data_IF_298012319939
#
_entry.id   IF_298012319939
#
_cell.length_a   1.000
_cell.length_b   1.000
_cell.length_c   1.000
_cell.angle_alpha   90.00
_cell.angle_beta   90.00
_cell.angle_gamma   90.00
#
_symmetry.space_group_name_H-M   'P 1'
#
loop_
_entity.id
_entity.type
_entity.pdbx_description
1 polymer ?
#
# COMPACT_ATOMS: atom_id res chain seq x y z
N UNK A 1 -91.36 6.16 15.20
CA UNK A 1 -90.46 5.29 15.31
C UNK A 1 -89.18 6.22 14.51
N UNK A 2 -88.00 6.32 16.10
CA UNK A 2 -87.11 5.38 16.28
C UNK A 2 -86.13 5.66 15.16
N UNK A 3 -84.45 6.25 15.44
CA UNK A 3 -83.95 6.48 16.46
C UNK A 3 -82.68 6.94 15.61
N UNK A 4 -81.59 8.57 16.27
CA UNK A 4 -80.62 8.11 16.81
C UNK A 4 -79.37 8.71 16.47
N UNK A 5 -79.11 9.87 16.69
CA UNK A 5 -78.14 9.75 17.38
C UNK A 5 -76.35 10.09 16.98
N UNK A 6 -75.47 10.61 16.71
CA UNK A 6 -74.82 11.41 17.87
C UNK A 6 -73.94 12.61 17.30
N UNK A 7 -73.63 13.99 17.56
CA UNK A 7 -72.77 14.11 18.36
C UNK A 7 -71.88 14.90 18.53
N UNK A 8 -71.79 16.41 18.51
CA UNK A 8 -70.84 16.90 18.43
C UNK A 8 -70.03 17.03 19.95
N UNK A 9 -68.47 17.57 19.91
CA UNK A 9 -68.32 18.23 20.86
C UNK A 9 -66.77 19.28 20.14
N UNK A 10 -66.61 20.58 19.81
CA UNK A 10 -66.38 21.75 20.78
C UNK A 10 -65.28 22.09 21.22
N UNK A 11 -63.90 22.75 20.92
CA UNK A 11 -63.98 23.99 21.74
C UNK A 11 -62.40 23.44 22.87
N UNK A 12 -61.34 24.35 22.28
CA UNK A 12 -60.42 24.78 22.70
C UNK A 12 -59.58 25.85 22.44
N UNK A 13 -59.90 27.34 22.65
CA UNK A 13 -58.67 28.06 23.77
C UNK A 13 -57.38 28.04 23.45
N UNK A 14 -56.21 29.03 23.07
CA UNK A 14 -56.78 30.24 23.42
C UNK A 14 -55.64 30.69 22.62
N UNK A 15 -55.63 32.32 22.21
CA UNK A 15 -55.24 33.38 22.61
C UNK A 15 -53.58 33.23 22.20
N UNK A 16 -52.34 34.27 21.46
CA UNK A 16 -52.43 35.42 21.27
C UNK A 16 -51.15 35.43 22.35
N UNK A 17 -49.31 35.53 22.29
CA UNK A 17 -49.01 37.01 22.37
C UNK A 17 -47.45 36.91 21.11
N UNK A 18 -47.29 37.96 20.98
CA UNK A 18 -46.06 38.13 20.04
C UNK A 18 -45.08 38.31 20.97
N UNK A 19 -43.72 38.22 20.32
CA UNK A 19 -42.60 39.51 20.79
C UNK A 19 -41.45 38.62 20.09
N UNK A 20 -40.56 39.16 18.78
CA UNK A 20 -39.55 39.30 18.54
C UNK A 20 -38.11 38.81 19.86
N UNK A 21 -37.17 38.19 19.49
CA UNK A 21 -35.67 38.33 20.46
C UNK A 21 -34.59 38.26 19.35
N UNK A 22 -33.65 39.41 18.85
CA UNK A 22 -32.51 39.44 18.51
C UNK A 22 -31.56 38.39 18.98
N UNK A 23 -30.76 38.41 18.77
CA UNK A 23 -29.01 37.80 19.50
C UNK A 23 -28.43 36.72 19.21
N UNK A 24 -27.51 37.01 18.26
CA UNK A 24 -26.29 36.37 17.78
C UNK A 24 -26.37 34.72 17.95
N UNK A 25 -26.00 33.84 16.86
CA UNK A 25 -24.36 33.58 17.61
C UNK A 25 -23.73 33.21 15.75
N UNK A 26 -22.57 33.94 15.97
CA UNK A 26 -21.57 33.97 14.68
C UNK A 26 -21.31 32.23 15.03
N UNK A 27 -21.20 31.33 13.88
CA UNK A 27 -20.72 30.06 14.32
C UNK A 27 -19.99 30.08 13.44
N UNK A 28 -17.99 30.49 13.74
CA UNK A 28 -17.16 29.82 12.67
C UNK A 28 -17.20 28.30 12.54
N UNK A 29 -17.20 28.02 11.95
CA UNK A 29 -17.55 26.86 11.03
C UNK A 29 -15.83 26.86 10.69
N UNK A 30 -15.13 26.73 11.49
CA UNK A 30 -14.25 25.94 11.05
C UNK A 30 -13.98 24.24 11.25
N UNK A 31 -14.51 24.23 9.76
CA UNK A 31 -14.59 23.04 9.23
C UNK A 31 -12.72 22.22 9.26
N UNK A 32 -12.45 21.65 10.56
CA UNK A 32 -11.41 20.80 10.75
C UNK A 32 -11.15 19.75 9.62
N UNK A 33 -10.02 19.73 8.41
CA UNK A 33 -10.13 18.93 8.14
C UNK A 33 -9.29 17.55 8.72
N UNK A 34 -8.83 17.80 9.52
CA UNK A 34 -7.90 17.19 10.51
C UNK A 34 -8.24 15.80 10.94
N UNK A 35 -9.57 15.30 11.34
CA UNK A 35 -9.92 13.94 11.98
C UNK A 35 -10.26 13.02 10.13
N UNK A 36 -10.19 13.63 8.93
CA UNK A 36 -10.25 12.60 8.06
C UNK A 36 -8.46 12.04 7.80
N UNK A 37 -7.90 13.49 7.55
CA UNK A 37 -6.30 13.07 7.23
C UNK A 37 -5.99 11.85 8.34
N UNK A 38 -5.98 12.44 9.73
CA UNK A 38 -5.52 11.97 11.03
C UNK A 38 -5.97 10.25 10.57
N UNK A 39 -7.19 9.78 10.41
CA UNK A 39 -7.91 8.52 10.28
C UNK A 39 -6.95 7.66 9.35
N UNK A 40 -6.42 8.91 8.33
CA UNK A 40 -5.80 8.33 6.65
C UNK A 40 -4.52 7.94 7.29
N UNK A 41 -3.11 8.85 8.30
CA UNK A 41 -2.57 8.54 8.83
C UNK A 41 -2.28 7.30 9.73
N UNK A 42 -3.15 7.15 10.60
CA UNK A 42 -3.09 6.03 11.86
C UNK A 42 -3.33 4.60 11.02
N UNK A 43 -4.25 4.35 10.12
CA UNK A 43 -4.30 3.32 9.68
C UNK A 43 -3.90 2.84 7.93
N UNK A 44 -2.42 3.48 8.25
CA UNK A 44 -2.19 3.86 6.53
C UNK A 44 -1.39 2.37 6.90
N UNK A 45 -0.59 1.88 7.76
CA UNK A 45 0.54 1.09 7.93
C UNK A 45 0.13 0.11 7.55
N UNK A 46 -1.20 -0.16 8.45
CA UNK A 46 -2.29 -1.64 8.71
C UNK A 46 -2.49 -1.97 7.37
N UNK A 47 -3.58 -0.93 6.37
CA UNK A 47 -4.04 -0.84 5.33
C UNK A 47 -3.07 -1.42 4.30
N UNK A 48 -1.71 -0.75 3.93
CA UNK A 48 -0.66 -0.98 2.86
C UNK A 48 -0.25 -2.63 3.23
N UNK A 49 0.03 -2.82 4.04
CA UNK A 49 0.43 -4.31 4.95
C UNK A 49 -0.63 -5.64 4.32
N UNK A 50 -1.81 -5.41 4.52
CA UNK A 50 -3.14 -5.76 4.26
C UNK A 50 -3.05 -6.07 2.49
N UNK A 51 -2.81 -4.63 2.15
CA UNK A 51 -2.90 -4.63 0.91
C UNK A 51 -1.87 -6.01 0.13
N UNK A 52 -0.77 -5.51 0.42
CA UNK A 52 0.57 -6.10 -0.68
C UNK A 52 1.28 -7.17 -0.21
N UNK A 53 0.61 -7.40 1.53
CA UNK A 53 1.20 -8.96 1.90
C UNK A 53 0.85 -9.93 0.88
N UNK A 54 0.11 -10.41 -0.03
CA UNK A 54 0.21 -11.39 -0.65
C UNK A 54 1.14 -11.49 -1.72
N UNK A 55 1.54 -10.51 -2.29
CA UNK A 55 2.49 -10.03 -3.41
C UNK A 55 3.70 -10.06 -3.23
N UNK A 56 4.31 -9.69 -1.57
CA UNK A 56 5.53 -9.69 -0.63
C UNK A 56 5.57 -11.62 -0.49
N UNK A 57 4.45 -12.36 -0.15
CA UNK A 57 4.61 -13.45 -0.14
C UNK A 57 4.89 -14.20 -1.35
N UNK A 58 4.42 -13.98 -2.57
CA UNK A 58 4.42 -14.61 -3.75
C UNK A 58 5.62 -14.03 -4.51
N UNK A 59 6.33 -13.02 -4.47
CA UNK A 59 8.27 -12.62 -4.59
C UNK A 59 8.74 -13.41 -3.61
N UNK A 60 8.83 -14.25 -2.60
CA UNK A 60 9.49 -15.25 -2.06
C UNK A 60 9.84 -16.68 -2.44
N UNK A 61 8.76 -17.14 -3.51
CA UNK A 61 9.52 -18.29 -4.28
C UNK A 61 9.99 -18.04 -5.43
N UNK A 62 9.65 -16.69 -6.20
CA UNK A 62 10.17 -16.46 -7.17
C UNK A 62 11.86 -15.83 -7.00
N UNK A 63 11.89 -15.72 -5.75
CA UNK A 63 13.54 -15.37 -5.61
C UNK A 63 14.28 -16.43 -5.29
N UNK A 64 13.64 -17.63 -4.42
CA UNK A 64 14.54 -18.54 -4.11
C UNK A 64 14.70 -19.31 -5.51
N UNK A 65 13.60 -19.54 -6.51
CA UNK A 65 13.51 -20.19 -7.62
C UNK A 65 14.66 -19.77 -8.86
N UNK A 66 14.60 -18.09 -8.48
CA UNK A 66 15.79 -17.55 -9.59
C UNK A 66 17.40 -17.71 -8.96
N UNK A 67 17.30 -17.89 -7.64
CA UNK A 67 18.30 -17.95 -7.03
C UNK A 67 19.41 -19.86 -7.01
N UNK A 68 17.63 -20.81 -7.09
CA UNK A 68 18.23 -21.88 -7.16
C UNK A 68 18.42 -22.25 -8.74
N UNK A 69 17.77 -21.32 -9.96
CA UNK A 69 18.51 -21.74 -11.20
C UNK A 69 19.94 -21.09 -11.56
N UNK A 70 20.51 -20.21 -11.03
CA UNK A 70 22.11 -19.83 -11.11
C UNK A 70 23.04 -20.57 -10.34
N UNK A 71 22.61 -21.57 -9.46
CA UNK A 71 22.69 -23.03 -9.52
C UNK A 71 22.96 -24.13 -9.84
N UNK A 72 21.98 -24.10 -11.13
CA UNK A 72 21.12 -25.19 -11.57
C UNK A 72 20.41 -25.96 -11.15
N UNK A 73 19.93 -25.99 -9.87
CA UNK A 73 19.32 -26.53 -9.19
C UNK A 73 17.43 -26.23 -10.05
N UNK A 74 16.73 -25.06 -10.24
CA UNK A 74 15.83 -25.24 -10.99
C UNK A 74 15.43 -24.88 -12.34
N UNK A 75 14.63 -24.92 -13.37
CA UNK A 75 15.23 -25.50 -14.72
C UNK A 75 14.28 -24.35 -15.63
N UNK A 76 13.34 -23.55 -14.62
CA UNK A 76 12.71 -22.38 -15.46
C UNK A 76 13.62 -21.55 -16.07
N UNK A 77 13.14 -20.85 -17.35
CA UNK A 77 13.55 -20.23 -17.92
C UNK A 77 13.43 -18.51 -17.09
N UNK A 78 14.56 -17.46 -17.14
CA UNK A 78 14.50 -16.19 -16.21
C UNK A 78 13.66 -15.30 -16.58
N UNK A 79 13.00 -15.86 -17.99
CA UNK A 79 11.65 -14.95 -18.97
C UNK A 79 10.76 -15.25 -17.94
N UNK A 80 10.93 -16.41 -17.72
CA UNK A 80 9.29 -17.02 -17.12
C UNK A 80 9.01 -16.23 -15.28
N UNK A 81 10.30 -16.56 -14.92
CA UNK A 81 10.67 -16.05 -13.57
C UNK A 81 10.37 -14.26 -13.49
N UNK A 82 10.76 -13.34 -14.68
CA UNK A 82 11.17 -12.12 -14.54
C UNK A 82 9.55 -11.44 -15.20
N UNK A 83 9.09 -12.35 -16.05
CA UNK A 83 7.21 -11.58 -16.21
C UNK A 83 6.40 -11.74 -14.90
N UNK A 84 6.83 -13.06 -14.18
CA UNK A 84 5.63 -13.33 -12.77
C UNK A 84 6.47 -11.88 -11.47
N UNK A 85 7.62 -12.10 -11.78
CA UNK A 85 8.07 -10.82 -10.96
C UNK A 85 7.84 -9.44 -11.33
N UNK A 86 7.58 -9.11 -12.42
CA UNK A 86 6.98 -7.86 -12.78
C UNK A 86 5.47 -7.57 -12.57
N UNK A 87 4.51 -8.61 -12.91
CA UNK A 87 3.66 -8.68 -12.24
C UNK A 87 3.12 -8.61 -11.11
N UNK A 88 3.56 -9.13 -10.07
CA UNK A 88 3.94 -8.84 -8.43
C UNK A 88 4.15 -7.75 -8.40
N UNK A 89 5.59 -6.96 -8.81
CA UNK A 89 6.01 -5.70 -8.41
C UNK A 89 5.12 -4.22 -8.72
N UNK A 90 3.87 -4.66 -10.45
CA UNK A 90 3.52 -3.86 -10.72
C UNK A 90 2.18 -3.48 -9.53
N UNK A 91 1.82 -4.54 -8.81
CA UNK A 91 0.63 -3.97 -7.70
C UNK A 91 0.91 -3.87 -6.28
N UNK A 92 2.33 -3.86 -6.32
CA UNK A 92 3.01 -3.50 -5.12
C UNK A 92 3.44 -2.00 -5.26
N UNK A 93 3.76 -1.82 -6.58
CA UNK A 93 4.07 0.00 -6.73
C UNK A 93 2.95 0.20 -7.77
N UNK A 94 1.25 0.44 -7.31
CA UNK A 94 0.44 0.66 -7.79
C UNK A 94 0.72 2.38 -7.79
N UNK A 95 0.83 3.39 -8.42
CA UNK A 95 0.86 4.23 -8.54
C UNK A 95 0.00 5.11 -7.99
N UNK A 96 -1.36 5.21 -8.13
CA UNK A 96 -1.92 6.03 -6.87
C UNK A 96 -1.86 5.26 -5.30
N UNK A 97 -1.71 3.98 -5.16
CA UNK A 97 -1.07 3.74 -3.82
C UNK A 97 -0.45 4.65 -3.39
N UNK A 98 1.25 4.66 -4.22
CA UNK A 98 2.02 5.16 -3.68
C UNK A 98 2.50 6.53 -3.75
N UNK A 99 1.14 7.23 -4.79
CA UNK A 99 0.64 8.70 -4.48
C UNK A 99 0.46 9.12 -2.99
N UNK A 100 -0.60 8.13 -2.71
CA UNK A 100 -1.45 8.01 -1.47
C UNK A 100 -0.58 8.22 0.14
N UNK A 101 0.58 7.41 -0.45
CA UNK A 101 1.79 7.18 0.43
C UNK A 101 2.79 8.42 0.84
N UNK A 102 2.68 9.30 -0.01
CA UNK A 102 3.75 10.39 -0.29
C UNK A 102 2.67 11.19 0.28
N UNK A 103 1.96 11.49 -0.45
CA UNK A 103 0.54 12.17 1.07
C UNK A 103 0.96 12.24 2.25
N UNK A 104 1.08 11.15 2.89
CA UNK A 104 1.52 11.01 4.25
C UNK A 104 2.82 11.88 5.02
N UNK A 105 3.61 12.40 3.95
CA UNK A 105 4.39 13.29 4.44
C UNK A 105 3.86 14.41 5.23
N UNK A 106 2.92 14.90 5.21
CA UNK A 106 1.83 15.83 5.77
C UNK A 106 1.34 15.57 7.12
N UNK A 107 1.41 14.22 7.22
CA UNK A 107 1.20 13.59 8.62
C UNK A 107 1.72 14.64 9.86
N UNK A 108 1.03 14.90 10.77
CA UNK A 108 2.14 14.94 12.13
C UNK A 108 3.65 13.93 12.85
N UNK A 109 3.52 13.13 12.62
CA UNK A 109 3.96 11.50 13.02
C UNK A 109 4.74 11.02 11.61
N UNK A 110 5.93 10.89 11.88
CA UNK A 110 6.36 10.02 10.39
C UNK A 110 6.25 8.58 10.25
N UNK A 111 5.48 8.16 9.29
CA UNK A 111 4.76 7.32 8.73
C UNK A 111 5.56 6.37 7.96
N UNK A 112 6.01 5.18 8.20
CA UNK A 112 6.73 4.29 7.14
C UNK A 112 6.97 4.24 6.10
N UNK A 113 7.13 4.40 4.92
CA UNK A 113 7.36 4.38 3.70
C UNK A 113 7.02 2.80 3.29
N UNK A 114 6.31 1.69 3.84
CA UNK A 114 6.00 0.43 3.42
C UNK A 114 5.74 0.27 1.97
N UNK A 115 4.88 1.31 1.32
CA UNK A 115 4.95 0.68 -0.19
C UNK A 115 6.15 0.67 -0.92
N UNK A 116 6.38 2.17 -0.90
CA UNK A 116 7.78 2.41 -1.84
C UNK A 116 9.05 1.62 -1.18
N UNK A 117 9.36 1.00 0.04
CA UNK A 117 10.51 0.26 0.06
C UNK A 117 10.14 -0.68 -0.59
N UNK A 118 8.99 -1.68 -0.54
CA UNK A 118 8.24 -2.86 -1.39
C UNK A 118 8.71 -3.05 -2.05
N UNK A 119 8.26 -1.11 -3.15
CA UNK A 119 8.19 -1.42 -4.49
C UNK A 119 10.01 -1.25 -4.95
N UNK A 120 10.68 -0.42 -4.22
CA UNK A 120 12.19 -0.43 -3.89
C UNK A 120 12.61 -1.72 -4.68
N UNK A 121 12.07 -2.55 -3.45
CA UNK A 121 12.52 -4.29 -3.50
C UNK A 121 11.97 -5.09 -4.48
N UNK A 122 11.10 -4.90 -4.73
CA UNK A 122 10.02 -5.59 -5.97
C UNK A 122 10.98 -5.42 -7.54
N UNK A 123 11.26 -4.27 -7.44
CA UNK A 123 11.69 -3.54 -8.74
C UNK A 123 13.44 -3.95 -8.91
N UNK A 124 14.16 -3.76 -7.67
CA UNK A 124 15.63 -4.55 -7.46
C UNK A 124 15.74 -5.87 -7.67
N UNK A 125 14.91 -6.92 -7.25
CA UNK A 125 14.66 -8.28 -7.87
C UNK A 125 14.07 -8.49 -9.45
N UNK A 126 13.39 -7.62 -9.96
CA UNK A 126 12.94 -7.66 -11.36
C UNK A 126 14.59 -7.41 -12.58
N UNK A 127 15.20 -6.50 -11.52
CA UNK A 127 16.46 -5.95 -12.73
C UNK A 127 17.59 -6.98 -11.90
N UNK A 128 17.63 -7.43 -10.89
CA UNK A 128 18.37 -8.95 -10.89
C UNK A 128 18.23 -9.74 -11.78
N UNK A 129 17.14 -10.49 -11.79
CA UNK A 129 16.37 -11.55 -12.62
C UNK A 129 16.69 -10.85 -14.03
N UNK A 130 16.37 -10.15 -14.70
CA UNK A 130 16.59 -9.13 -15.74
C UNK A 130 18.36 -9.52 -16.07
N UNK A 131 18.91 -9.12 -15.22
CA UNK A 131 20.44 -8.83 -15.82
C UNK A 131 20.76 -10.55 -15.70
N UNK A 132 20.48 -11.53 -14.88
CA UNK A 132 20.70 -13.01 -15.11
C UNK A 132 20.09 -13.66 -16.17
N UNK A 133 18.77 -12.89 -16.99
CA UNK A 133 18.39 -13.39 -18.02
C UNK A 133 19.30 -12.57 -19.45
N UNK A 134 19.98 -11.84 -19.21
CA UNK A 134 20.34 -10.91 -20.36
C UNK A 134 22.05 -11.60 -19.95
N UNK A 135 22.36 -11.93 -18.78
CA UNK A 135 23.99 -12.39 -18.85
C UNK A 135 24.00 -14.34 -19.44
N UNK A 136 22.42 -14.94 -19.48
CA UNK A 136 22.49 -16.02 -19.86
C UNK A 136 22.75 -15.79 -21.60
N UNK A 137 22.19 -15.03 -21.83
CA UNK A 137 21.80 -14.50 -23.33
C UNK A 137 23.28 -13.58 -24.53
N UNK A 138 24.03 -13.43 -23.80
CA UNK A 138 25.36 -12.45 -24.30
C UNK A 138 26.13 -12.35 -23.04
N UNK A 139 27.31 -11.97 -24.33
CA UNK A 139 28.97 -12.36 -22.90
C UNK A 139 28.79 -10.70 -22.74
N UNK A 140 28.59 -9.74 -22.71
CA UNK A 140 28.65 -8.72 -22.20
C UNK A 140 28.72 -8.39 -20.44
N UNK A 141 29.95 -8.58 -19.73
CA UNK A 141 30.08 -8.84 -18.79
C UNK A 141 29.51 -7.53 -17.80
N UNK A 142 30.54 -6.50 -18.42
CA UNK A 142 31.23 -5.49 -17.50
C UNK A 142 30.29 -4.09 -17.03
N UNK A 143 29.50 -3.82 -18.14
CA UNK A 143 28.36 -3.00 -17.80
C UNK A 143 27.20 -3.53 -16.82
N UNK A 144 27.09 -5.20 -17.63
CA UNK A 144 26.11 -5.54 -16.13
C UNK A 144 26.36 -5.66 -15.14
N UNK A 145 27.86 -5.55 -14.78
CA UNK A 145 28.12 -5.90 -13.35
C UNK A 145 28.05 -4.71 -12.39
N UNK A 146 28.35 -3.47 -12.85
CA UNK A 146 28.16 -2.72 -12.34
C UNK A 146 26.38 -1.91 -11.17
N UNK A 147 25.52 -2.60 -12.57
CA UNK A 147 24.36 -2.41 -12.46
C UNK A 147 23.36 -3.52 -11.49
N UNK A 148 24.14 -4.91 -11.83
CA UNK A 148 23.83 -5.81 -10.83
C UNK A 148 24.54 -5.94 -9.37
N UNK A 149 25.81 -5.16 -9.24
CA UNK A 149 25.76 -4.60 -7.72
C UNK A 149 25.23 -3.59 -7.00
N UNK A 150 24.54 -1.80 -7.76
CA UNK A 150 23.93 -1.60 -7.58
C UNK A 150 21.91 -2.08 -7.04
N UNK A 151 21.95 -2.98 -7.83
CA UNK A 151 20.35 -3.34 -7.74
C UNK A 151 20.30 -4.62 -6.58
N UNK A 152 21.11 -5.51 -6.37
CA UNK A 152 21.60 -5.87 -5.00
C UNK A 152 22.39 -5.32 -4.12
N UNK A 153 22.84 -4.50 -4.03
CA UNK A 153 22.79 -3.61 -2.46
C UNK A 153 21.16 -2.87 -2.20
N UNK A 154 20.47 -2.29 -3.08
CA UNK A 154 19.11 -1.98 -2.86
C UNK A 154 18.50 -2.78 -2.48
N UNK A 155 18.22 -4.05 -3.13
CA UNK A 155 17.27 -5.33 -2.70
C UNK A 155 18.20 -6.13 -1.26
N UNK A 156 18.66 -5.99 -0.79
CA UNK A 156 19.33 -6.69 0.06
C UNK A 156 19.22 -5.74 1.35
N UNK A 157 19.14 -4.24 1.27
CA UNK A 157 18.78 -3.08 1.77
C UNK A 157 17.25 -3.26 2.04
N UNK A 158 16.33 -3.40 1.32
CA UNK A 158 15.16 -2.64 0.81
C UNK A 158 13.79 -4.13 1.11
N UNK A 159 14.41 -5.40 0.94
CA UNK A 159 13.35 -6.89 0.97
C UNK A 159 13.37 -7.14 2.42
N UNK A 160 14.29 -7.08 2.93
CA UNK A 160 14.58 -7.61 3.98
C UNK A 160 13.59 -6.65 5.06
N UNK A 161 13.21 -5.21 4.74
CA UNK A 161 12.62 -4.67 5.31
C UNK A 161 11.26 -4.86 5.42
N UNK A 162 10.55 -4.78 4.10
CA UNK A 162 9.75 -4.92 3.44
C UNK A 162 9.14 -6.95 4.48
N UNK A 163 10.24 -7.87 4.36
CA UNK A 163 9.43 -8.73 5.01
C UNK A 163 9.09 -8.56 6.11
N UNK A 164 9.92 -8.25 7.20
CA UNK A 164 9.72 -7.74 8.36
C UNK A 164 8.43 -6.85 8.56
N UNK A 165 8.18 -5.98 8.06
CA UNK A 165 6.63 -5.24 7.98
C UNK A 165 5.78 -5.98 7.54
N UNK A 166 6.05 -7.10 6.93
CA UNK A 166 4.67 -8.15 6.55
C UNK A 166 4.85 -9.30 7.51
N UNK A 167 5.82 -9.69 8.65
CA UNK A 167 5.70 -10.49 9.35
C UNK A 167 5.98 -11.83 8.79
N UNK A 168 7.38 -11.65 7.66
CA UNK A 168 7.73 -12.62 7.28
C UNK A 168 9.14 -12.99 7.50
N UNK A 169 10.25 -13.97 8.12
CA UNK A 169 11.21 -14.16 8.36
C UNK A 169 12.03 -13.88 7.10
N UNK A 170 13.25 -12.72 6.66
CA UNK A 170 13.75 -12.51 5.71
C UNK A 170 14.80 -13.79 5.31
N UNK A 171 14.41 -14.08 3.76
CA UNK A 171 15.42 -14.95 3.11
C UNK A 171 16.59 -14.49 3.19
N UNK A 172 17.41 -15.65 2.96
CA UNK A 172 18.99 -15.98 3.16
C UNK A 172 19.17 -16.50 1.62
N UNK A 173 19.52 -16.02 0.59
CA UNK A 173 19.85 -15.90 -1.04
C UNK A 173 21.19 -15.12 -1.44
N UNK A 174 21.83 -15.54 -2.17
CA UNK A 174 22.51 -15.35 -3.14
C UNK A 174 22.32 -13.53 -3.55
N UNK A 175 20.95 -13.08 -3.98
CA UNK A 175 20.54 -11.95 -4.05
C UNK A 175 20.53 -11.12 -3.10
N UNK A 176 21.34 -11.51 -1.69
CA UNK A 176 21.36 -10.89 -0.68
C UNK A 176 22.47 -10.23 0.59
N UNK A 177 23.16 -11.40 0.01
CA UNK A 177 24.68 -11.70 0.34
C UNK A 177 25.07 -10.88 0.11
N UNK A 178 26.37 -10.11 -0.24
CA UNK A 178 27.54 -9.53 -0.53
C UNK A 178 28.80 -11.10 -0.76
N UNK A 179 29.06 -10.74 -1.85
CA UNK A 179 30.07 -11.70 -2.17
C UNK A 179 31.64 -10.94 -2.29
#
# INVERSE_FOLDING_TARGET
MIAVQNASCTDRQQRRIAAAFAGAAVAFAVLLPFDAEAASCRGYPQGARAAIKKQVQALRPLEREAADRLKGLDTRPFDYLLDQTRAAAGVIGEKDALAAEQGLSRCPQSIPPVRRVCTEAAHALVSLIEQQAVASATTQAKDAEAKQAEAKQVYSRAMPQCERWMEFSPLVTVFRTSN
#
